data_IF_242781360510
#
_entry.id   IF_242781360510
#
_cell.length_a   1.000
_cell.length_b   1.000
_cell.length_c   1.000
_cell.angle_alpha   90.00
_cell.angle_beta   90.00
_cell.angle_gamma   90.00
#
_symmetry.space_group_name_H-M   'P 1'
#
loop_
_entity.id
_entity.type
_entity.pdbx_description
1 polymer ?
#
# COMPACT_ATOMS: atom_id res chain seq x y z
N UNK A 1 -72.32 -40.00 -30.97
CA UNK A 1 -72.34 -41.71 -31.47
C UNK A 1 -71.59 -42.39 -30.94
N UNK A 2 -71.61 -43.17 -29.87
CA UNK A 2 -71.31 -44.41 -29.28
C UNK A 2 -70.34 -45.36 -29.80
N UNK A 3 -69.18 -45.54 -29.27
CA UNK A 3 -68.97 -47.17 -28.44
C UNK A 3 -67.43 -47.57 -28.03
N UNK A 4 -67.76 -47.42 -26.86
CA UNK A 4 -67.06 -48.52 -26.54
C UNK A 4 -66.17 -49.90 -26.86
N UNK A 5 -65.09 -50.22 -26.30
CA UNK A 5 -64.90 -51.35 -25.90
C UNK A 5 -63.70 -51.68 -24.88
N UNK A 6 -63.60 -52.55 -24.20
CA UNK A 6 -62.60 -52.96 -23.26
C UNK A 6 -61.47 -54.12 -23.52
N UNK A 7 -60.74 -54.76 -22.52
CA UNK A 7 -58.60 -55.19 -22.67
C UNK A 7 -58.21 -55.72 -23.19
N UNK A 8 -57.18 -55.65 -22.98
CA UNK A 8 -56.43 -57.18 -22.71
C UNK A 8 -54.86 -56.78 -21.85
N UNK A 9 -54.76 -57.39 -21.34
CA UNK A 9 -53.82 -57.25 -20.51
C UNK A 9 -52.79 -58.04 -21.06
N UNK A 10 -51.48 -57.45 -20.93
CA UNK A 10 -50.13 -58.65 -21.26
C UNK A 10 -48.98 -57.80 -20.29
N UNK A 11 -48.39 -58.60 -19.74
CA UNK A 11 -47.72 -59.02 -18.97
C UNK A 11 -46.48 -58.62 -19.49
N UNK A 12 -45.78 -57.84 -19.25
CA UNK A 12 -44.86 -57.30 -19.62
C UNK A 12 -43.12 -57.84 -18.20
N UNK A 13 -42.12 -58.58 -19.37
CA UNK A 13 -41.45 -59.22 -18.68
C UNK A 13 -39.78 -58.02 -18.21
N UNK A 14 -39.82 -57.79 -16.79
CA UNK A 14 -38.97 -57.26 -16.78
C UNK A 14 -37.39 -57.42 -16.90
N UNK A 15 -36.53 -56.86 -17.77
CA UNK A 15 -35.44 -56.98 -17.99
C UNK A 15 -34.69 -55.67 -17.10
N UNK A 16 -34.15 -56.00 -16.20
CA UNK A 16 -33.19 -55.44 -14.96
C UNK A 16 -31.88 -55.13 -15.84
N UNK A 17 -31.76 -54.32 -16.63
CA UNK A 17 -30.32 -53.96 -17.37
C UNK A 17 -29.70 -53.20 -16.28
N UNK A 18 -28.19 -53.45 -15.70
CA UNK A 18 -27.73 -52.94 -14.94
C UNK A 18 -26.82 -52.11 -15.66
N UNK A 19 -27.19 -50.64 -15.46
CA UNK A 19 -26.32 -49.42 -15.84
C UNK A 19 -25.65 -49.34 -15.08
N UNK A 20 -24.01 -50.01 -15.35
CA UNK A 20 -22.81 -49.36 -14.63
C UNK A 20 -22.93 -47.22 -15.28
N UNK A 21 -22.94 -47.07 -13.91
CA UNK A 21 -22.49 -45.65 -14.53
C UNK A 21 -21.04 -45.11 -13.91
N UNK A 22 -19.95 -45.74 -15.21
CA UNK A 22 -18.73 -44.88 -14.59
C UNK A 22 -18.75 -43.57 -14.44
N UNK A 23 -18.78 -43.20 -13.20
CA UNK A 23 -18.10 -41.50 -12.74
C UNK A 23 -16.94 -41.59 -13.37
N UNK A 24 -16.73 -40.21 -14.04
CA UNK A 24 -15.40 -39.98 -14.33
C UNK A 24 -14.96 -39.37 -13.26
N UNK A 25 -13.45 -39.83 -12.85
CA UNK A 25 -12.77 -39.44 -11.99
C UNK A 25 -12.12 -38.04 -11.82
N UNK A 26 -12.84 -37.13 -11.69
CA UNK A 26 -12.36 -35.85 -11.88
C UNK A 26 -11.21 -35.72 -10.83
N UNK A 27 -9.90 -35.38 -12.25
CA UNK A 27 -8.80 -34.80 -11.74
C UNK A 27 -8.93 -34.02 -10.75
N UNK A 28 -8.64 -34.33 -9.51
CA UNK A 28 -8.05 -33.03 -8.86
C UNK A 28 -7.20 -32.42 -9.00
N UNK A 29 -6.95 -31.25 -9.60
CA UNK A 29 -5.82 -29.88 -9.62
C UNK A 29 -5.22 -30.50 -8.27
N UNK A 30 -3.92 -30.80 -8.01
CA UNK A 30 -3.47 -30.30 -7.05
C UNK A 30 -3.33 -28.52 -6.67
N UNK A 31 -4.11 -28.50 -5.68
CA UNK A 31 -4.06 -27.27 -5.31
C UNK A 31 -2.16 -27.14 -4.26
N UNK A 32 -1.37 -26.15 -4.94
CA UNK A 32 -0.06 -26.49 -4.20
C UNK A 32 -0.29 -26.57 -2.37
N UNK A 33 0.45 -27.29 -2.38
CA UNK A 33 -0.09 -27.72 -0.91
C UNK A 33 1.03 -26.90 -0.17
N UNK A 34 0.65 -26.15 1.01
CA UNK A 34 1.45 -25.33 2.05
C UNK A 34 2.45 -25.92 2.70
N UNK A 35 3.30 -26.24 2.91
CA UNK A 35 4.16 -27.01 3.92
C UNK A 35 3.69 -27.33 5.01
N UNK A 36 3.72 -28.47 5.38
CA UNK A 36 3.17 -28.39 6.85
C UNK A 36 3.64 -28.66 7.99
N UNK A 37 5.09 -27.44 7.50
CA UNK A 37 5.94 -27.51 8.71
C UNK A 37 6.52 -26.05 9.28
N UNK A 38 7.14 -25.76 10.56
CA UNK A 38 7.52 -24.82 10.32
C UNK A 38 8.70 -24.25 9.27
N UNK A 39 8.19 -23.23 8.94
CA UNK A 39 9.26 -22.43 7.66
C UNK A 39 10.91 -21.80 8.31
N UNK A 40 11.78 -22.30 7.77
CA UNK A 40 12.92 -21.60 8.22
C UNK A 40 12.81 -20.18 7.91
N UNK A 41 13.24 -19.41 8.52
CA UNK A 41 13.79 -17.86 8.16
C UNK A 41 15.12 -17.53 8.09
N UNK A 42 15.00 -16.71 7.10
CA UNK A 42 16.83 -15.73 6.73
C UNK A 42 16.62 -14.29 6.30
N UNK A 43 17.24 -13.43 7.30
CA UNK A 43 17.44 -12.12 6.94
C UNK A 43 18.41 -12.05 6.36
N UNK A 44 18.32 -11.24 5.63
CA UNK A 44 19.70 -9.98 4.92
C UNK A 44 19.74 -9.16 4.24
N UNK A 45 20.91 -8.15 4.94
CA UNK A 45 20.71 -6.81 4.56
C UNK A 45 21.53 -6.82 3.78
N UNK A 46 21.08 -5.33 2.60
CA UNK A 46 21.82 -4.80 1.96
C UNK A 46 21.68 -3.66 1.43
N UNK A 47 22.98 -3.02 1.07
CA UNK A 47 23.28 -1.86 0.73
C UNK A 47 24.16 -1.14 -0.20
N UNK A 48 23.22 0.03 -0.60
CA UNK A 48 23.66 0.70 -1.81
C UNK A 48 23.51 2.10 -1.22
N UNK A 49 24.48 2.99 -1.83
CA UNK A 49 24.75 4.33 -2.40
C UNK A 49 24.77 5.01 -3.97
N UNK A 50 23.81 5.79 -3.83
CA UNK A 50 24.31 6.84 -5.14
C UNK A 50 24.17 8.36 -5.17
N UNK A 51 25.00 8.46 -6.19
CA UNK A 51 24.83 10.32 -6.15
C UNK A 51 23.45 10.67 -6.67
N UNK A 52 23.12 11.72 -6.29
CA UNK A 52 22.04 12.35 -7.24
C UNK A 52 22.12 13.86 -7.13
N UNK A 53 21.68 14.22 -8.22
CA UNK A 53 21.87 15.95 -8.22
C UNK A 53 20.04 16.38 -7.53
N UNK A 54 21.19 17.96 -7.88
CA UNK A 54 20.30 18.82 -7.26
C UNK A 54 18.78 18.03 -7.69
N UNK A 55 17.33 18.77 -6.86
CA UNK A 55 16.11 18.22 -7.33
C UNK A 55 16.05 16.82 -8.25
N UNK A 56 16.95 16.24 -7.66
CA UNK A 56 16.58 14.73 -8.46
C UNK A 56 15.53 14.64 -7.89
N UNK A 57 15.12 12.87 -8.70
CA UNK A 57 14.14 12.50 -8.07
C UNK A 57 14.41 10.81 -7.33
N UNK A 58 13.63 10.19 -6.61
CA UNK A 58 13.68 9.00 -6.48
C UNK A 58 12.30 7.96 -6.28
N UNK A 59 12.47 7.20 -6.64
CA UNK A 59 11.27 6.26 -7.09
C UNK A 59 11.26 5.07 -6.89
N UNK A 60 10.69 4.70 -5.69
CA UNK A 60 10.57 2.90 -4.73
C UNK A 60 9.61 2.16 -5.79
N UNK A 61 9.62 0.96 -6.46
CA UNK A 61 8.85 0.36 -6.87
C UNK A 61 8.36 -1.09 -6.91
N UNK A 62 7.35 -1.67 -6.16
CA UNK A 62 6.64 -2.92 -6.61
C UNK A 62 7.38 -3.60 -5.08
N UNK A 63 7.04 -2.58 -4.14
CA UNK A 63 7.45 -3.35 -2.48
C UNK A 63 6.31 -3.93 -2.38
N UNK A 64 6.37 -5.34 -1.80
CA UNK A 64 5.13 -6.23 -2.27
C UNK A 64 4.32 -6.09 -0.65
N UNK A 65 5.73 -6.07 0.20
CA UNK A 65 5.17 -6.54 1.65
C UNK A 65 6.46 -5.69 2.60
N UNK A 66 5.95 -4.99 3.81
CA UNK A 66 7.51 -4.68 4.29
C UNK A 66 7.32 -3.16 4.71
N UNK A 67 8.33 -2.76 5.29
CA UNK A 67 8.25 -1.15 5.67
C UNK A 67 8.67 -0.43 4.83
N UNK A 68 8.47 0.44 4.41
CA UNK A 68 9.36 2.28 4.02
C UNK A 68 10.04 3.20 4.74
N UNK A 69 10.51 3.65 4.99
CA UNK A 69 10.95 4.21 5.89
C UNK A 69 11.71 5.42 5.01
N UNK A 70 11.37 6.77 4.88
CA UNK A 70 12.28 7.85 4.01
C UNK A 70 12.53 8.91 4.68
N UNK A 71 14.02 9.09 5.23
CA UNK A 71 14.23 10.63 5.64
C UNK A 71 15.15 11.60 4.89
N UNK A 72 14.81 12.48 5.05
CA UNK A 72 16.09 13.98 4.47
C UNK A 72 16.63 13.91 5.31
N UNK A 73 18.48 14.22 4.17
CA UNK A 73 19.17 13.94 4.75
C UNK A 73 19.81 15.36 4.37
N UNK A 74 20.84 15.95 4.81
CA UNK A 74 22.02 17.35 4.17
C UNK A 74 23.32 16.42 3.18
N UNK A 75 22.85 15.64 2.71
CA UNK A 75 23.83 15.22 1.52
C UNK A 75 23.26 14.77 0.66
N UNK A 76 24.41 15.02 -0.86
CA UNK A 76 23.76 15.20 -2.32
C UNK A 76 24.23 13.32 -2.48
N UNK A 77 23.40 12.40 -1.74
CA UNK A 77 23.29 11.04 -1.92
C UNK A 77 22.26 10.29 -1.82
N UNK A 78 21.43 9.19 -2.19
CA UNK A 78 20.61 8.47 -1.86
C UNK A 78 21.68 7.28 -1.24
N UNK A 79 20.76 6.99 0.04
CA UNK A 79 21.26 5.68 0.77
C UNK A 79 20.14 4.68 1.39
N UNK A 80 20.31 3.62 0.36
CA UNK A 80 19.46 2.64 0.48
C UNK A 80 19.80 1.56 1.65
N UNK A 81 19.04 0.92 2.43
CA UNK A 81 19.07 -0.13 3.26
C UNK A 81 18.41 -0.99 3.34
N UNK A 82 18.00 -2.03 2.89
CA UNK A 82 17.15 -3.08 2.97
C UNK A 82 17.04 -4.13 3.15
N UNK A 83 16.67 -4.58 4.55
CA UNK A 83 16.54 -5.77 4.83
C UNK A 83 15.04 -6.94 4.60
N UNK A 84 15.84 -7.65 3.92
CA UNK A 84 15.04 -9.19 3.24
C UNK A 84 15.19 -10.15 3.86
N UNK A 85 13.81 -10.61 4.43
CA UNK A 85 13.33 -11.49 4.93
C UNK A 85 12.96 -12.52 4.12
N UNK A 86 13.50 -13.63 4.10
CA UNK A 86 13.17 -15.09 3.40
C UNK A 86 12.39 -16.18 4.48
N UNK A 87 11.21 -16.92 4.10
CA UNK A 87 10.79 -17.64 4.69
C UNK A 87 10.63 -19.20 3.85
N UNK A 88 11.11 -20.06 4.08
CA UNK A 88 10.76 -21.46 3.19
C UNK A 88 11.73 -22.68 3.94
N UNK A 89 10.76 -24.30 3.40
CA UNK A 89 11.09 -25.62 4.56
C UNK A 89 12.32 -25.65 4.23
N UNK A 90 12.99 -25.34 3.69
CA UNK A 90 14.60 -25.53 3.53
C UNK A 90 15.70 -24.69 3.84
N UNK A 91 16.83 -24.95 3.98
CA UNK A 91 18.18 -24.11 3.62
C UNK A 91 18.60 -23.84 2.16
N UNK A 92 18.38 -24.93 0.91
CA UNK A 92 18.28 -24.88 0.17
C UNK A 92 17.61 -24.48 -0.78
N UNK A 93 16.00 -24.26 -0.21
CA UNK A 93 15.01 -23.34 -0.90
C UNK A 93 14.57 -21.52 -0.69
N UNK A 94 15.49 -21.46 0.89
CA UNK A 94 16.26 -19.62 1.11
C UNK A 94 17.60 -19.33 0.11
N UNK A 95 18.66 -20.41 0.02
CA UNK A 95 19.64 -19.91 -1.11
C UNK A 95 18.56 -19.63 -2.09
N UNK A 96 18.17 -20.48 -2.98
CA UNK A 96 17.43 -20.02 -4.16
C UNK A 96 16.64 -18.97 -4.23
N UNK A 97 15.62 -18.12 -3.10
CA UNK A 97 14.87 -17.54 -3.11
C UNK A 97 15.65 -16.40 -3.00
N UNK A 98 17.14 -16.11 -2.06
CA UNK A 98 17.83 -15.24 -1.89
C UNK A 98 18.37 -14.86 -3.15
N UNK A 99 18.35 -15.43 -4.49
CA UNK A 99 19.47 -15.38 -5.72
C UNK A 99 18.16 -14.17 -6.61
N UNK A 100 16.46 -14.34 -6.09
CA UNK A 100 16.02 -13.54 -7.11
C UNK A 100 15.22 -12.18 -6.33
N UNK A 101 14.91 -12.98 -4.33
CA UNK A 101 14.45 -11.79 -4.06
C UNK A 101 15.14 -10.05 -3.30
N UNK A 102 14.87 -9.37 -3.57
CA UNK A 102 15.60 -8.43 -3.30
C UNK A 102 15.10 -7.21 -4.14
N UNK A 103 16.00 -6.14 -4.55
CA UNK A 103 15.66 -4.57 -4.93
C UNK A 103 16.99 -4.55 -5.90
N UNK A 104 16.98 -3.74 -7.10
CA UNK A 104 17.67 -3.33 -8.05
C UNK A 104 17.65 -2.01 -8.44
N UNK A 105 18.66 -1.13 -8.57
CA UNK A 105 18.81 0.23 -8.82
C UNK A 105 18.84 0.02 -10.37
N UNK A 106 17.63 1.03 -11.01
CA UNK A 106 18.37 1.74 -12.36
C UNK A 106 18.18 3.16 -12.32
N UNK A 107 19.25 3.97 -12.56
CA UNK A 107 19.69 5.41 -12.98
C UNK A 107 20.06 5.97 -14.22
N UNK A 108 19.62 7.13 -13.68
CA UNK A 108 19.68 7.73 -14.66
C UNK A 108 20.51 9.03 -14.56
N UNK A 109 20.62 10.51 -15.57
CA UNK A 109 21.24 11.73 -15.01
C UNK A 109 21.13 12.47 -13.53
N UNK A 110 19.54 12.00 -13.53
CA UNK A 110 18.70 12.78 -11.97
C UNK A 110 17.36 11.90 -11.58
N UNK A 111 17.57 10.34 -11.80
CA UNK A 111 16.47 9.92 -11.49
C UNK A 111 16.51 8.43 -11.04
N UNK A 112 16.50 8.60 -9.91
CA UNK A 112 16.83 6.96 -9.31
C UNK A 112 15.81 6.26 -8.83
N UNK A 113 15.73 4.82 -9.72
CA UNK A 113 14.63 3.72 -9.50
C UNK A 113 15.05 2.94 -8.56
N UNK A 114 14.27 2.45 -7.32
CA UNK A 114 14.85 1.32 -6.83
C UNK A 114 13.36 0.23 -6.47
N UNK A 115 13.81 -0.70 -7.72
CA UNK A 115 12.96 -1.58 -7.98
C UNK A 115 12.90 -2.98 -7.19
N UNK A 116 11.95 -3.13 -6.56
CA UNK A 116 11.98 -4.48 -5.96
C UNK A 116 11.80 -5.55 -6.65
N UNK A 117 12.55 -6.61 -6.96
CA UNK A 117 12.48 -7.74 -7.47
C UNK A 117 12.42 -9.05 -6.70
N UNK A 118 11.37 -10.04 -6.82
CA UNK A 118 11.28 -11.22 -6.34
C UNK A 118 10.25 -11.62 -7.04
N UNK A 119 9.67 -13.06 -6.66
CA UNK A 119 8.75 -13.88 -6.71
C UNK A 119 7.05 -13.57 -7.27
N UNK A 120 7.06 -12.24 -6.53
CA UNK A 120 5.77 -11.73 -7.12
C UNK A 120 5.71 -10.98 -8.06
N UNK A 121 6.74 -10.68 -8.88
CA UNK A 121 7.23 -10.49 -10.22
C UNK A 121 7.29 -11.09 -11.71
N UNK A 122 6.03 -11.84 -11.98
CA UNK A 122 6.06 -13.04 -12.67
C UNK A 122 6.74 -12.73 -14.00
N UNK A 123 7.04 -11.36 -14.66
CA UNK A 123 7.66 -10.75 -15.60
C UNK A 123 9.04 -10.98 -15.38
N UNK A 124 9.88 -10.65 -14.22
CA UNK A 124 11.19 -10.68 -13.72
C UNK A 124 11.60 -11.95 -13.53
N UNK A 125 10.92 -12.89 -13.20
CA UNK A 125 11.34 -14.54 -12.97
C UNK A 125 10.98 -14.91 -14.32
N UNK A 126 10.24 -14.85 -15.37
CA UNK A 126 10.40 -15.14 -16.95
C UNK A 126 11.57 -15.10 -17.39
N UNK A 127 12.27 -13.48 -17.21
CA UNK A 127 13.44 -13.57 -17.38
C UNK A 127 14.37 -13.88 -17.26
N UNK A 128 14.74 -13.96 -15.95
CA UNK A 128 16.10 -14.61 -15.25
C UNK A 128 15.78 -15.74 -14.47
N UNK A 129 15.01 -16.78 -14.33
CA UNK A 129 14.81 -17.70 -14.02
C UNK A 129 13.81 -18.73 -14.34
N UNK A 130 13.80 -19.26 -15.94
CA UNK A 130 12.47 -19.82 -16.31
C UNK A 130 12.70 -20.82 -15.77
N UNK A 131 13.30 -21.88 -15.19
CA UNK A 131 13.40 -22.95 -14.23
C UNK A 131 13.06 -22.64 -12.99
N UNK A 132 12.54 -21.49 -12.30
CA UNK A 132 12.67 -21.19 -10.98
C UNK A 132 11.07 -22.44 -10.48
N UNK A 133 11.84 -22.88 -9.35
CA UNK A 133 10.28 -24.02 -8.86
C UNK A 133 9.56 -23.25 -8.48
N UNK A 134 7.92 -23.89 -8.95
CA UNK A 134 6.71 -23.38 -8.85
C UNK A 134 6.70 -23.25 -7.45
N UNK A 135 6.99 -24.30 -6.50
CA UNK A 135 6.66 -24.74 -5.06
C UNK A 135 6.95 -23.56 -4.10
N UNK A 136 8.11 -22.89 -4.96
CA UNK A 136 8.64 -21.66 -3.88
C UNK A 136 7.79 -20.01 -4.45
N UNK A 137 7.30 -20.25 -5.32
CA UNK A 137 6.79 -19.12 -5.65
C UNK A 137 5.14 -18.89 -4.81
N UNK A 138 5.15 -17.91 -4.10
CA UNK A 138 4.07 -17.53 -2.99
C UNK A 138 4.62 -17.79 -1.38
N UNK A 139 5.94 -18.61 -1.23
CA UNK A 139 6.40 -18.48 -0.18
C UNK A 139 6.16 -17.03 0.51
N UNK A 140 6.33 -16.80 1.55
CA UNK A 140 6.22 -15.59 2.26
C UNK A 140 7.46 -15.36 2.64
N UNK A 141 7.79 -13.90 1.95
CA UNK A 141 8.81 -12.97 2.42
C UNK A 141 8.72 -11.46 2.58
N UNK A 142 9.21 -10.62 2.84
CA UNK A 142 9.46 -9.31 2.51
C UNK A 142 10.62 -8.68 2.86
N UNK A 143 10.50 -7.36 2.02
CA UNK A 143 11.39 -6.43 2.15
C UNK A 143 11.03 -5.12 2.82
N UNK A 144 12.12 -4.95 3.95
CA UNK A 144 11.92 -3.39 4.65
C UNK A 144 13.07 -2.38 4.25
N UNK A 145 12.89 -1.66 4.16
CA UNK A 145 13.66 -0.27 3.33
C UNK A 145 13.86 0.66 4.47
N UNK A 146 14.91 1.46 4.60
CA UNK A 146 15.32 1.99 5.04
C UNK A 146 16.58 3.21 3.86
N UNK A 147 15.44 4.62 3.68
CA UNK A 147 16.30 5.21 2.89
C UNK A 147 16.29 6.67 3.01
N UNK A 148 17.65 7.09 2.59
CA UNK A 148 18.22 8.48 3.03
C UNK A 148 18.36 9.31 1.66
N UNK A 149 17.29 10.25 1.21
CA UNK A 149 17.38 11.26 0.29
C UNK A 149 17.81 12.59 0.36
N UNK A 150 18.16 13.13 -0.44
CA UNK A 150 18.72 14.68 -0.15
C UNK A 150 17.63 15.66 0.48
N UNK A 151 17.58 16.53 1.09
CA UNK A 151 16.60 17.50 1.73
C UNK A 151 15.51 17.45 0.45
N UNK A 152 16.01 18.31 -0.89
CA UNK A 152 14.96 18.66 -1.62
C UNK A 152 15.09 17.36 -3.07
N UNK A 153 14.59 15.86 -2.47
CA UNK A 153 14.78 15.14 -3.18
C UNK A 153 12.68 14.88 -3.83
N UNK A 154 12.49 14.68 -5.21
CA UNK A 154 11.06 14.05 -5.27
C UNK A 154 11.23 12.84 -5.12
N UNK A 155 9.96 12.52 -4.49
CA UNK A 155 9.81 11.16 -3.71
C UNK A 155 8.60 10.51 -4.23
N UNK A 156 8.83 9.42 -5.26
CA UNK A 156 7.39 8.71 -5.64
C UNK A 156 7.48 7.21 -4.68
N UNK A 157 6.18 6.31 -4.23
CA UNK A 157 6.36 5.34 -3.73
C UNK A 157 5.09 4.40 -4.31
N UNK A 158 5.09 3.16 -4.87
CA UNK A 158 4.15 2.73 -5.01
C UNK A 158 4.88 1.30 -4.11
N UNK A 159 4.03 1.03 -3.16
CA UNK A 159 4.10 0.12 -2.46
C UNK A 159 2.75 -0.75 -2.34
N UNK A 160 2.40 -2.51 -1.66
CA UNK A 160 1.25 -3.26 -1.66
C UNK A 160 1.28 -3.20 0.23
N UNK A 161 1.50 -3.81 0.45
CA UNK A 161 1.47 -3.56 2.02
C UNK A 161 2.50 -3.99 3.02
N UNK A 162 1.87 -2.57 4.50
CA UNK A 162 3.15 -2.50 5.17
C UNK A 162 3.10 -0.77 5.73
N UNK A 163 3.75 -0.72 6.81
CA UNK A 163 4.05 0.85 7.54
C UNK A 163 5.01 1.28 6.26
N UNK A 164 4.44 2.75 6.37
CA UNK A 164 5.57 4.00 5.47
C UNK A 164 5.34 4.83 6.10
N UNK A 165 6.94 5.69 6.51
CA UNK A 165 7.72 6.66 7.07
C UNK A 165 7.86 7.36 6.13
N UNK A 166 7.38 8.67 6.12
CA UNK A 166 8.44 10.18 5.57
C UNK A 166 8.62 11.47 6.08
N UNK A 167 9.68 11.22 6.38
CA UNK A 167 10.04 12.59 7.31
C UNK A 167 11.68 13.64 6.60
N UNK A 168 11.46 14.95 7.36
CA UNK A 168 12.68 15.39 7.07
C UNK A 168 13.18 15.69 5.49
N UNK A 169 11.99 16.01 4.40
CA UNK A 169 12.40 17.31 3.25
C UNK A 169 11.27 17.51 2.76
N UNK A 170 11.61 18.42 1.60
CA UNK A 170 10.92 19.25 1.00
C UNK A 170 10.46 19.20 -0.52
N UNK A 171 10.56 18.44 -1.10
CA UNK A 171 10.86 18.10 -2.05
C UNK A 171 9.19 17.34 -2.55
N UNK A 172 8.59 16.94 -3.85
CA UNK A 172 7.21 16.41 -3.91
C UNK A 172 7.13 15.01 -3.15
N UNK A 173 6.36 14.72 -2.58
CA UNK A 173 6.16 13.21 -2.24
C UNK A 173 4.44 12.56 -2.94
N UNK A 174 4.62 11.47 -3.76
CA UNK A 174 3.65 10.52 -4.35
C UNK A 174 3.38 9.54 -3.64
N UNK A 175 2.53 9.06 -2.90
CA UNK A 175 2.50 7.58 -2.13
C UNK A 175 1.07 7.15 -2.90
N UNK A 176 1.50 5.78 -3.50
CA UNK A 176 0.45 4.74 -3.92
C UNK A 176 0.73 3.50 -2.90
N UNK A 177 -0.55 2.96 -2.15
CA UNK A 177 -0.53 1.77 -1.37
C UNK A 177 -1.65 1.26 -1.18
N UNK A 178 -1.52 -0.12 -1.21
CA UNK A 178 -2.51 -0.89 -1.19
C UNK A 178 -2.92 -1.14 0.55
N UNK A 179 -2.53 -1.69 1.14
CA UNK A 179 -3.00 -1.48 2.89
C UNK A 179 -1.58 -1.19 3.41
N UNK A 180 -1.46 -0.15 4.19
CA UNK A 180 -0.78 0.88 5.15
C UNK A 180 -1.19 1.45 6.17
N UNK A 181 -0.20 1.85 6.99
CA UNK A 181 0.00 2.95 7.75
C UNK A 181 1.22 3.59 7.72
N UNK A 182 0.26 4.98 7.12
CA UNK A 182 1.30 5.76 6.91
C UNK A 182 1.73 7.42 7.80
N UNK A 183 2.89 7.43 8.16
CA UNK A 183 3.34 8.31 9.05
C UNK A 183 4.26 9.34 8.16
N UNK A 184 3.39 10.68 8.05
CA UNK A 184 3.96 11.73 7.02
C UNK A 184 4.11 12.92 8.40
N UNK A 185 5.73 12.99 8.62
CA UNK A 185 6.27 14.36 9.63
C UNK A 185 6.55 14.95 8.37
N UNK A 186 6.23 16.33 7.50
CA UNK A 186 6.38 17.02 6.96
C UNK A 186 6.19 18.46 6.95
N UNK A 187 6.96 19.69 6.89
CA UNK A 187 6.65 20.94 6.89
C UNK A 187 5.91 21.83 6.05
N UNK A 188 6.27 20.99 4.30
CA UNK A 188 5.91 21.61 3.36
C UNK A 188 6.16 20.27 1.81
N UNK A 189 5.21 20.48 1.25
CA UNK A 189 6.03 19.73 -0.28
C UNK A 189 4.42 19.75 -1.07
N UNK A 190 4.59 19.49 -2.24
CA UNK A 190 3.17 18.83 -3.16
C UNK A 190 2.92 17.48 -3.22
N UNK A 191 2.00 17.21 -2.38
CA UNK A 191 2.19 16.08 -0.98
C UNK A 191 0.57 15.42 -1.68
N UNK A 192 1.17 14.22 -2.11
CA UNK A 192 -0.26 13.40 -2.87
C UNK A 192 -0.03 11.99 -2.31
N UNK A 193 -1.28 11.49 -1.74
CA UNK A 193 -1.11 9.90 -0.81
C UNK A 193 -2.83 9.65 -1.34
N UNK A 194 -2.24 8.51 -1.62
CA UNK A 194 -3.46 7.33 -2.08
C UNK A 194 -3.25 6.02 -1.34
N UNK A 195 -3.91 5.61 -0.55
CA UNK A 195 -3.92 4.60 0.29
C UNK A 195 -5.52 3.80 -0.39
N UNK A 196 -5.23 2.66 -0.07
CA UNK A 196 -6.80 1.77 -0.63
C UNK A 196 -7.32 1.43 0.98
N UNK A 197 -6.47 1.15 1.90
CA UNK A 197 -6.86 0.26 3.07
C UNK A 197 -6.07 1.11 4.38
N UNK A 198 -6.79 1.16 5.42
CA UNK A 198 -5.46 1.18 6.93
C UNK A 198 -5.43 3.08 7.25
N UNK A 199 -4.57 3.50 7.68
CA UNK A 199 -4.20 4.61 8.46
C UNK A 199 -3.37 5.34 7.92
N UNK A 200 -3.58 7.19 8.08
CA UNK A 200 -2.51 7.71 7.54
C UNK A 200 -2.25 9.08 8.97
N UNK A 201 -1.39 9.13 9.41
CA UNK A 201 -1.14 10.06 11.00
C UNK A 201 -0.27 11.14 10.04
N UNK A 202 -0.64 12.23 9.54
CA UNK A 202 -0.38 13.51 8.88
C UNK A 202 -0.39 14.33 10.01
N UNK A 203 1.34 14.57 10.17
CA UNK A 203 1.55 15.94 11.12
C UNK A 203 2.47 17.01 10.31
N UNK A 204 1.91 18.14 10.66
CA UNK A 204 2.62 19.58 10.10
C UNK A 204 3.05 20.18 11.58
N UNK A 205 4.62 19.74 10.93
CA UNK A 205 4.96 20.90 12.71
C UNK A 205 5.36 22.00 12.53
N UNK A 206 5.07 22.79 11.43
CA UNK A 206 4.84 24.41 11.08
C UNK A 206 3.75 24.68 11.40
N UNK A 207 3.77 26.49 11.22
CA UNK A 207 2.20 27.25 11.67
C UNK A 207 1.95 27.11 10.08
N UNK A 208 2.44 26.80 9.21
CA UNK A 208 2.16 26.99 7.86
C UNK A 208 2.30 25.47 7.08
N UNK A 209 1.85 25.38 6.19
CA UNK A 209 2.18 24.39 5.22
C UNK A 209 3.21 24.67 4.14
N UNK A 210 4.63 24.38 3.74
CA UNK A 210 5.69 25.44 2.94
C UNK A 210 5.54 24.69 1.41
N UNK A 211 4.34 24.28 1.40
CA UNK A 211 3.87 23.72 -0.32
C UNK A 211 2.61 24.56 -1.25
N UNK A 212 2.96 23.66 -2.42
CA UNK A 212 1.78 24.19 -3.14
C UNK A 212 0.50 23.58 -2.74
N UNK A 213 0.41 22.58 -1.93
CA UNK A 213 -0.85 21.77 -1.55
C UNK A 213 -0.55 20.32 -1.04
N UNK A 214 -1.54 19.99 -0.27
CA UNK A 214 -1.28 18.74 0.33
C UNK A 214 -2.81 17.77 -0.03
N UNK A 215 -2.47 16.68 -0.52
CA UNK A 215 -3.83 15.91 -0.68
C UNK A 215 -3.67 14.33 -0.55
N UNK A 216 -4.38 13.89 0.53
CA UNK A 216 -4.82 12.99 0.97
C UNK A 216 -6.17 12.10 0.95
N UNK A 217 -5.96 10.37 -0.19
CA UNK A 217 -7.02 9.94 -0.47
C UNK A 217 -7.12 8.41 0.26
N UNK A 218 -7.66 8.55 1.15
CA UNK A 218 -8.22 6.93 2.12
C UNK A 218 -9.45 6.31 1.28
N UNK A 219 -9.42 5.34 0.64
CA UNK A 219 -10.51 4.40 0.51
C UNK A 219 -11.24 3.82 1.28
N UNK A 220 -10.66 3.34 2.51
CA UNK A 220 -11.09 3.16 3.67
C UNK A 220 -9.91 2.97 4.95
N UNK A 221 -10.73 3.85 6.34
CA UNK A 221 -9.72 3.54 7.33
C UNK A 221 -9.56 5.09 7.82
N UNK A 222 -8.68 4.84 8.77
CA UNK A 222 -8.74 6.57 9.64
C UNK A 222 -7.32 7.68 9.00
N UNK A 223 -7.98 8.64 8.72
CA UNK A 223 -7.00 9.77 8.90
C UNK A 223 -6.93 10.67 10.25
N UNK A 224 -5.46 10.89 10.60
CA UNK A 224 -5.56 11.52 11.69
C UNK A 224 -4.73 12.92 11.35
N UNK A 225 -4.47 13.79 11.61
CA UNK A 225 -4.21 15.05 10.61
C UNK A 225 -3.42 15.85 12.13
N UNK A 226 -2.51 16.15 12.16
CA UNK A 226 -2.22 16.73 13.33
C UNK A 226 -1.55 18.17 13.20
N UNK A 227 -2.22 19.23 13.65
CA UNK A 227 -1.69 20.80 13.25
C UNK A 227 -0.88 21.45 14.30
N UNK A 228 0.04 22.12 14.04
CA UNK A 228 1.08 23.05 15.08
C UNK A 228 0.22 23.83 15.67
N UNK A 229 -0.25 24.07 16.84
CA UNK A 229 -0.85 25.29 16.99
C UNK A 229 -0.80 26.66 16.86
N UNK A 230 -1.58 27.64 16.43
CA UNK A 230 -1.53 28.30 15.52
C UNK A 230 -1.35 28.68 14.06
N UNK A 231 -1.25 27.43 12.96
CA UNK A 231 -1.39 27.06 11.86
C UNK A 231 -2.06 27.99 11.16
N UNK A 232 -1.82 28.42 9.83
CA UNK A 232 -2.08 28.94 8.30
C UNK A 232 -2.75 28.03 7.57
N UNK A 233 -3.92 27.91 7.34
CA UNK A 233 -4.28 27.31 6.23
C UNK A 233 -5.47 27.15 5.69
N UNK A 234 -5.99 26.60 4.31
CA UNK A 234 -7.37 26.28 3.88
C UNK A 234 -7.45 24.78 4.08
N UNK A 235 -8.39 24.01 4.63
CA UNK A 235 -8.60 22.90 4.56
C UNK A 235 -10.00 22.76 4.17
N UNK A 236 -10.13 21.40 3.25
CA UNK A 236 -11.29 20.71 2.90
C UNK A 236 -10.85 19.11 3.26
N UNK A 237 -12.25 18.89 3.72
CA UNK A 237 -12.07 17.61 4.64
C UNK A 237 -13.72 16.52 4.36
N UNK A 238 -13.25 15.78 3.71
CA UNK A 238 -14.62 14.66 2.77
C UNK A 238 -14.55 13.45 3.38
N UNK A 239 -15.86 13.17 4.02
CA UNK A 239 -16.29 11.24 4.23
C UNK A 239 -17.40 11.13 3.04
N UNK A 240 -16.73 10.14 2.01
CA UNK A 240 -17.79 9.96 1.09
C UNK A 240 -18.69 9.61 1.53
N UNK A 241 -18.96 8.01 2.07
CA UNK A 241 -20.10 7.30 2.04
C UNK A 241 -20.16 7.08 4.04
N UNK A 242 -19.42 6.44 4.49
CA UNK A 242 -19.84 5.99 6.23
C UNK A 242 -18.53 7.10 6.94
N UNK A 243 -19.18 7.39 8.11
CA UNK A 243 -18.29 8.08 8.93
C UNK A 243 -18.67 9.25 9.45
N UNK A 244 -17.27 10.15 9.87
CA UNK A 244 -17.46 11.53 10.09
C UNK A 244 -16.20 12.06 9.85
N UNK A 245 -16.33 13.39 9.91
CA UNK A 245 -14.99 14.51 10.21
C UNK A 245 -15.35 14.69 11.60
N UNK A 246 -14.13 14.86 12.59
CA UNK A 246 -14.14 15.29 13.88
C UNK A 246 -12.43 16.25 14.05
N UNK A 247 -13.44 17.54 14.17
CA UNK A 247 -12.43 18.31 14.37
C UNK A 247 -12.04 18.61 15.87
N UNK A 248 -11.02 18.59 16.71
CA UNK A 248 -10.72 19.06 17.70
C UNK A 248 -9.60 20.60 18.02
N UNK A 249 -9.05 20.76 16.94
CA UNK A 249 -8.28 22.44 16.56
C UNK A 249 -9.58 23.33 16.69
N UNK A 250 -8.71 24.18 17.21
CA UNK A 250 -9.19 25.45 17.84
C UNK A 250 -8.74 26.66 16.70
N UNK A 251 -9.63 27.42 16.37
CA UNK A 251 -9.11 28.36 15.25
C UNK A 251 -10.02 27.94 14.16
N UNK A 252 -10.50 26.96 13.67
CA UNK A 252 -11.14 27.01 12.08
C UNK A 252 -11.94 27.76 11.93
N UNK A 253 -12.40 28.42 11.39
CA UNK A 253 -13.44 29.24 11.08
C UNK A 253 -13.92 28.86 9.42
N UNK A 254 -15.51 28.77 9.34
CA UNK A 254 -16.06 28.09 7.87
C UNK A 254 -15.93 29.09 6.80
N UNK A 255 -15.18 28.55 5.66
CA UNK A 255 -15.33 29.55 4.65
C UNK A 255 -16.38 30.42 4.05
N UNK A 256 -17.22 29.52 4.27
CA UNK A 256 -18.66 29.49 3.80
C UNK A 256 -19.83 29.31 4.92
N UNK A 257 -20.61 30.07 4.21
CA UNK A 257 -22.33 29.25 5.04
C UNK A 257 -22.71 27.75 5.38
N UNK A 258 -22.58 27.42 6.48
CA UNK A 258 -22.72 25.62 6.62
C UNK A 258 -21.78 25.10 5.69
N UNK A 259 -20.45 25.01 5.69
CA UNK A 259 -19.47 24.56 5.51
C UNK A 259 -18.58 23.42 6.47
N UNK A 260 -19.23 23.57 7.33
CA UNK A 260 -18.63 22.50 8.17
C UNK A 260 -19.83 21.70 9.17
N UNK A 261 -19.59 20.75 8.64
CA UNK A 261 -21.14 19.40 8.99
C UNK A 261 -20.41 18.28 9.35
N UNK A 262 -21.14 17.31 9.84
CA UNK A 262 -20.71 16.04 10.16
C UNK A 262 -20.02 14.96 9.05
N UNK A 263 -19.69 15.52 7.98
CA UNK A 263 -18.87 14.46 7.00
C UNK A 263 -18.09 15.19 6.15
N UNK A 264 -18.63 16.79 6.26
CA UNK A 264 -17.49 17.69 5.42
C UNK A 264 -17.32 18.78 5.76
N UNK A 265 -15.92 19.28 5.80
CA UNK A 265 -15.74 20.32 6.64
C UNK A 265 -14.68 21.36 5.41
N UNK A 266 -15.18 22.80 5.29
CA UNK A 266 -14.33 23.88 4.27
C UNK A 266 -14.46 24.70 5.53
N UNK A 267 -12.93 24.69 6.03
CA UNK A 267 -12.79 25.80 6.72
C UNK A 267 -11.45 26.22 6.25
N UNK A 268 -11.29 27.27 7.38
CA UNK A 268 -9.83 28.49 7.15
C UNK A 268 -9.31 28.28 8.80
N UNK A 269 -7.83 28.27 8.89
CA UNK A 269 -7.15 28.44 10.12
C UNK A 269 -6.13 29.54 10.17
N UNK A 270 -6.35 30.11 11.15
CA UNK A 270 -5.10 31.32 11.19
C UNK A 270 -5.79 32.24 9.64
N UNK A 271 -4.92 32.97 9.16
CA UNK A 271 -4.86 34.12 7.62
C UNK A 271 -5.14 32.93 6.65
N UNK A 272 -5.55 31.82 6.92
CA UNK A 272 -5.37 30.88 5.33
C UNK A 272 -3.92 30.48 4.67
N UNK A 273 -3.94 30.18 3.27
CA UNK A 273 -2.44 29.73 2.84
C UNK A 273 -3.00 28.97 1.87
N UNK A 274 -1.60 27.91 2.13
CA UNK A 274 -1.99 26.59 1.22
C UNK A 274 -3.00 25.71 1.64
N UNK A 275 -3.44 25.19 0.67
CA UNK A 275 -5.13 24.03 0.30
C UNK A 275 -4.57 22.91 0.95
N UNK A 276 -5.00 22.04 2.05
CA UNK A 276 -4.98 20.77 2.22
C UNK A 276 -6.39 19.89 2.21
N UNK A 277 -6.44 19.13 1.49
CA UNK A 277 -7.53 18.68 1.09
C UNK A 277 -6.84 16.77 1.28
N UNK A 278 -8.44 16.64 2.26
CA UNK A 278 -8.41 15.49 3.08
C UNK A 278 -9.87 14.48 2.59
N UNK A 279 -9.56 13.44 1.85
CA UNK A 279 -10.80 12.52 1.73
C UNK A 279 -10.71 11.24 1.99
N UNK A 280 -11.84 10.65 2.59
CA UNK A 280 -12.13 9.26 3.15
C UNK A 280 -13.61 8.71 2.38
N UNK A 281 -13.11 7.46 2.20
CA UNK A 281 -14.21 6.87 1.66
C UNK A 281 -15.26 6.94 2.58
N UNK A 282 -14.98 5.19 3.33
CA UNK A 282 -15.39 4.91 4.53
C UNK A 282 -14.35 5.05 5.72
N UNK A 283 -15.11 5.59 7.22
CA UNK A 283 -14.14 5.51 7.77
C UNK A 283 -13.85 7.11 8.44
N UNK A 284 -12.91 8.08 9.39
CA UNK A 284 -12.95 8.71 10.14
C UNK A 284 -11.77 9.49 9.51
N UNK A 285 -12.09 10.88 9.75
CA UNK A 285 -11.49 11.86 9.21
C UNK A 285 -11.23 12.68 11.13
N UNK A 286 -9.82 12.66 11.36
CA UNK A 286 -9.57 13.46 12.71
C UNK A 286 -9.16 14.30 12.12
N UNK A 287 -8.76 15.58 12.96
CA UNK A 287 -8.26 17.10 12.99
C UNK A 287 -7.94 17.71 14.14
N UNK A 288 -6.66 17.64 14.76
CA UNK A 288 -6.21 17.92 16.08
C UNK A 288 -5.10 19.16 16.00
N UNK A 289 -4.32 19.49 17.32
CA UNK A 289 -3.45 20.01 17.46
C UNK A 289 -2.23 18.53 17.97
N UNK A 290 -1.28 19.00 17.26
CA UNK A 290 -0.13 18.53 17.24
C UNK A 290 0.10 17.91 18.75
N UNK A 291 -0.56 16.96 19.30
CA UNK A 291 -0.22 16.27 20.77
C UNK A 291 1.70 15.91 21.15
N UNK A 292 1.95 16.93 22.14
CA UNK A 292 3.45 16.56 22.35
C UNK A 292 3.24 15.21 23.19
N UNK A 293 3.53 14.43 22.52
CA UNK A 293 4.18 13.15 22.87
C UNK A 293 5.28 13.24 23.75
N UNK A 294 5.18 13.14 24.74
CA UNK A 294 7.09 13.22 25.49
C UNK A 294 7.63 11.84 25.59
#
# INVERSE_FOLDING_TARGET
VKRRAIPVSSVALVLLSTFYIHAPVAAQKNKPTTPAGPLLTRTTTLHEKRRLGYAGAVTIVGAPAGSITIEGWQRSEVEVNAEVELRAPTAADLDRLALINGFAIDEDANHIRIITTGTHDKKYLKRVAKDFPKSLIGLPWKIDYHIKVPAMTDVSIDAGTGPIKVSGFEGMVRINAVESVADLFLTGSDLSVIIQKGAVNFTVPARAWHGLRAEIKLASGKLAVDLMPGFSGDIDADVLRVGEVKSAFSGLEPRERNSIGPRSVRARAGNGGAMLTFTVGDGTIEIGPVSSKQ
#
